data_IF_667213119003
#
_entry.id   IF_667213119003
#
_cell.length_a   1.000
_cell.length_b   1.000
_cell.length_c   1.000
_cell.angle_alpha   90.00
_cell.angle_beta   90.00
_cell.angle_gamma   90.00
#
_symmetry.space_group_name_H-M   'P 1'
#
loop_
_entity.id
_entity.type
_entity.pdbx_description
1 polymer ?
#
# COMPACT_ATOMS: atom_id res chain seq x y z
N UNK A 1 -33.53 12.15 -20.34
CA UNK A 1 -33.54 12.97 -19.46
C UNK A 1 -32.15 12.93 -18.83
N UNK A 2 -31.45 13.78 -18.16
CA UNK A 2 -29.59 13.43 -17.95
C UNK A 2 -30.31 13.23 -16.51
N UNK A 3 -29.84 12.42 -16.19
CA UNK A 3 -30.02 12.21 -14.20
C UNK A 3 -28.94 13.30 -14.07
N UNK A 4 -29.42 14.78 -13.29
CA UNK A 4 -28.41 15.32 -12.75
C UNK A 4 -28.01 14.96 -11.52
N UNK A 5 -27.28 14.13 -11.45
CA UNK A 5 -26.43 13.52 -10.09
C UNK A 5 -25.33 14.68 -9.43
N UNK A 6 -26.67 15.04 -8.30
CA UNK A 6 -26.08 15.83 -6.97
C UNK A 6 -25.15 15.59 -6.71
N UNK A 7 -24.30 16.15 -7.04
CA UNK A 7 -22.83 16.62 -6.80
C UNK A 7 -22.53 16.79 -5.36
N UNK A 8 -22.08 15.58 -4.77
CA UNK A 8 -21.74 15.44 -3.27
C UNK A 8 -20.59 16.23 -2.77
N UNK A 9 -20.66 17.37 -2.74
CA UNK A 9 -19.65 18.93 -2.68
C UNK A 9 -18.72 18.05 -1.46
N UNK A 10 -19.06 17.51 -0.20
CA UNK A 10 -18.37 16.91 0.75
C UNK A 10 -17.38 15.96 0.83
N UNK A 11 -17.84 15.00 -0.29
CA UNK A 11 -17.24 14.08 -0.77
C UNK A 11 -16.03 14.42 -1.22
N UNK A 12 -16.37 15.09 -2.24
CA UNK A 12 -15.12 15.18 -3.54
C UNK A 12 -13.88 16.35 -2.44
N UNK A 13 -14.44 16.83 -1.62
CA UNK A 13 -13.46 17.78 -0.58
C UNK A 13 -13.15 16.53 -0.15
N UNK A 14 -13.11 15.72 0.67
CA UNK A 14 -13.21 14.85 1.32
C UNK A 14 -11.71 13.77 0.37
N UNK A 15 -12.40 13.28 -0.92
CA UNK A 15 -11.30 12.94 -2.18
C UNK A 15 -10.44 13.82 -2.31
N UNK A 16 -10.37 14.88 -2.29
CA UNK A 16 -8.97 15.92 -2.95
C UNK A 16 -8.19 15.94 -1.74
N UNK A 17 -8.45 16.07 -0.54
CA UNK A 17 -7.91 16.07 1.05
C UNK A 17 -7.15 14.63 1.05
N UNK A 18 -8.30 13.87 1.14
CA UNK A 18 -7.30 12.13 0.89
C UNK A 18 -6.17 12.04 0.05
N UNK A 19 -6.31 12.60 -1.42
CA UNK A 19 -5.97 12.55 -2.23
C UNK A 19 -4.60 13.03 -1.93
N UNK A 20 -4.44 14.21 -1.65
CA UNK A 20 -3.14 15.04 -1.27
C UNK A 20 -2.46 13.90 0.33
N UNK A 21 -2.80 13.35 1.13
CA UNK A 21 -2.95 12.89 1.89
C UNK A 21 -2.00 11.48 1.48
N UNK A 22 -2.54 11.21 0.63
CA UNK A 22 -1.69 9.76 0.12
C UNK A 22 -0.58 10.08 -1.20
N UNK A 23 -1.01 11.14 -1.95
CA UNK A 23 0.34 11.65 -2.72
C UNK A 23 1.47 12.57 -1.70
N UNK A 24 1.49 12.71 -0.51
CA UNK A 24 2.72 13.35 0.01
C UNK A 24 3.29 12.32 1.34
N UNK A 25 2.13 11.31 1.78
CA UNK A 25 2.65 10.82 3.32
C UNK A 25 1.87 8.60 2.64
N UNK A 26 1.60 8.72 1.35
CA UNK A 26 0.94 7.26 1.16
C UNK A 26 1.84 6.05 1.47
N UNK A 27 3.49 6.27 1.16
CA UNK A 27 4.19 5.31 1.67
C UNK A 27 4.19 5.03 3.28
N UNK A 28 4.35 6.18 3.96
CA UNK A 28 4.69 5.93 5.49
C UNK A 28 2.97 5.45 6.08
N UNK A 29 1.98 5.69 5.45
CA UNK A 29 0.49 5.28 5.79
C UNK A 29 0.70 3.98 5.20
N UNK A 30 1.28 3.31 4.20
CA UNK A 30 1.13 2.12 3.84
C UNK A 30 1.90 0.83 4.75
N UNK A 31 2.95 1.37 5.45
CA UNK A 31 4.20 0.82 6.00
C UNK A 31 3.46 1.04 7.38
N UNK A 32 2.67 2.01 7.84
CA UNK A 32 1.87 1.95 9.70
C UNK A 32 0.79 1.02 8.99
N UNK A 33 -0.04 0.87 8.37
CA UNK A 33 -1.32 -0.20 7.90
C UNK A 33 -0.99 -1.48 7.72
N UNK A 34 0.42 -2.07 7.08
CA UNK A 34 0.86 -3.25 6.62
C UNK A 34 1.29 -3.28 7.99
N UNK A 35 1.80 -2.82 9.07
CA UNK A 35 2.75 -2.94 10.28
C UNK A 35 1.25 -3.91 11.44
N UNK A 36 0.55 -2.56 11.04
CA UNK A 36 -0.83 -3.10 12.40
C UNK A 36 -1.65 -3.87 11.68
N UNK A 37 -1.35 -4.25 10.23
CA UNK A 37 -2.82 -5.39 10.04
C UNK A 37 -1.79 -6.97 10.64
N UNK A 38 -0.56 -6.55 10.08
CA UNK A 38 0.27 -7.90 10.52
C UNK A 38 0.03 -8.09 12.26
N UNK A 39 0.58 -7.34 13.04
CA UNK A 39 0.42 -7.20 14.14
C UNK A 39 -0.36 -7.74 14.64
N UNK A 40 -1.80 -7.67 14.38
CA UNK A 40 -3.50 -7.69 14.93
C UNK A 40 -3.12 -9.13 13.94
N UNK A 41 -2.75 -9.68 13.31
CA UNK A 41 -2.81 -11.16 13.21
C UNK A 41 -1.97 -12.04 13.29
N UNK A 42 -1.14 -11.59 13.36
CA UNK A 42 0.34 -12.18 14.83
C UNK A 42 -0.32 -12.57 15.93
N UNK A 43 -0.46 -10.87 16.39
CA UNK A 43 -1.36 -11.47 18.10
C UNK A 43 -2.48 -12.06 18.31
N UNK A 44 -3.09 -12.22 16.92
CA UNK A 44 -4.84 -12.97 17.33
C UNK A 44 -4.52 -14.45 17.16
N UNK A 45 -2.99 -14.94 15.99
CA UNK A 45 -2.54 -16.56 15.76
C UNK A 45 -2.02 -16.55 17.22
N UNK A 46 -1.22 -15.83 18.02
CA UNK A 46 -0.49 -16.41 18.76
C UNK A 46 -1.68 -16.72 20.17
N UNK A 47 -2.41 -15.81 20.33
CA UNK A 47 -3.60 -15.81 21.41
C UNK A 47 -4.31 -17.42 21.12
N UNK A 48 -4.75 -17.31 20.14
CA UNK A 48 -5.67 -18.43 19.92
C UNK A 48 -4.73 -19.68 20.09
N UNK A 49 -3.31 -20.25 20.03
CA UNK A 49 -2.44 -21.10 19.49
C UNK A 49 -1.83 -21.29 21.11
N UNK A 50 -1.69 -20.36 22.03
CA UNK A 50 -1.55 -20.42 23.29
C UNK A 50 -2.62 -20.64 23.90
N UNK A 51 -3.83 -19.89 23.98
CA UNK A 51 -4.96 -20.54 24.93
C UNK A 51 -5.01 -21.25 25.18
N UNK A 52 -5.33 -22.35 23.41
CA UNK A 52 -5.04 -23.74 23.74
C UNK A 52 -4.08 -24.82 24.25
N UNK A 53 -3.09 -24.27 24.37
CA UNK A 53 -1.94 -24.95 24.63
C UNK A 53 -1.87 -24.97 25.72
N UNK A 54 -1.68 -23.86 27.03
CA UNK A 54 -1.77 -23.47 28.03
C UNK A 54 -2.89 -23.41 29.08
N UNK A 55 -4.22 -23.08 28.48
CA UNK A 55 -5.41 -22.41 29.14
C UNK A 55 -5.55 -21.69 30.07
N UNK A 56 -4.43 -21.13 30.06
CA UNK A 56 -4.69 -19.58 31.05
C UNK A 56 -4.50 -17.88 30.17
N UNK A 57 -5.71 -17.74 30.22
CA UNK A 57 -5.97 -16.39 29.60
C UNK A 57 -4.75 -15.52 29.68
N UNK A 58 -4.60 -15.39 31.10
CA UNK A 58 -3.26 -14.71 31.48
C UNK A 58 -2.14 -14.44 30.34
N UNK A 59 -1.50 -15.60 30.52
CA UNK A 59 -0.26 -15.89 29.49
C UNK A 59 -0.54 -15.93 28.25
N UNK A 60 -1.91 -15.81 27.76
CA UNK A 60 -2.13 -16.12 26.53
C UNK A 60 -2.32 -14.29 25.83
N UNK A 61 -2.19 -13.30 26.92
CA UNK A 61 -2.43 -12.49 26.51
C UNK A 61 -1.14 -11.58 26.74
N UNK A 62 -0.50 -11.92 27.29
CA UNK A 62 1.31 -11.13 27.33
C UNK A 62 1.91 -12.47 26.03
N UNK A 63 1.65 -12.93 25.52
CA UNK A 63 2.16 -13.59 24.79
C UNK A 63 1.84 -12.81 23.20
N UNK A 64 0.15 -12.36 22.77
CA UNK A 64 -0.52 -11.11 22.13
C UNK A 64 0.40 -10.27 21.73
N UNK A 65 0.28 -9.83 23.08
CA UNK A 65 1.02 -8.18 22.87
C UNK A 65 2.62 -8.63 22.10
N UNK A 66 3.20 -9.58 23.31
CA UNK A 66 5.08 -9.68 22.67
C UNK A 66 4.78 -9.65 21.05
N UNK A 67 4.01 -10.84 20.51
CA UNK A 67 3.69 -11.07 19.02
C UNK A 67 2.99 -10.13 18.46
N UNK A 68 2.13 -9.19 18.98
CA UNK A 68 1.54 -8.03 18.38
C UNK A 68 2.68 -6.87 17.77
N UNK A 69 4.02 -6.98 19.11
CA UNK A 69 5.06 -5.92 18.81
C UNK A 69 6.02 -6.63 17.88
N UNK A 70 6.41 -7.86 18.17
CA UNK A 70 6.89 -8.44 16.52
C UNK A 70 6.33 -8.45 15.69
N UNK A 71 5.32 -8.47 14.95
CA UNK A 71 4.63 -8.38 14.02
C UNK A 71 4.58 -6.52 13.71
N UNK A 72 4.41 -5.87 14.59
CA UNK A 72 4.40 -4.41 14.20
C UNK A 72 6.22 -4.14 13.32
N UNK A 73 7.22 -4.52 13.83
CA UNK A 73 8.25 -4.53 13.49
C UNK A 73 8.63 -5.08 12.04
N UNK A 74 8.22 -5.95 11.60
CA UNK A 74 8.20 -7.59 10.80
C UNK A 74 7.26 -6.51 9.78
N UNK A 75 6.03 -6.38 10.21
CA UNK A 75 5.12 -6.00 8.95
C UNK A 75 5.53 -5.40 7.91
N UNK A 76 5.88 -4.32 7.59
CA UNK A 76 6.07 -3.53 6.16
C UNK A 76 7.43 -4.61 5.96
N UNK A 77 8.41 -4.83 6.48
CA UNK A 77 9.30 -5.83 5.30
C UNK A 77 8.22 -7.01 5.07
N UNK A 78 7.66 -7.85 5.29
CA UNK A 78 7.00 -8.75 5.16
C UNK A 78 5.73 -8.70 3.84
N UNK A 79 5.32 -7.60 3.92
CA UNK A 79 4.46 -6.88 2.96
C UNK A 79 5.21 -6.24 1.64
N UNK A 80 6.53 -5.96 1.59
CA UNK A 80 7.65 -6.02 0.90
C UNK A 80 8.09 -7.06 0.03
N UNK A 81 7.95 -8.28 0.79
CA UNK A 81 8.62 -9.55 0.51
C UNK A 81 7.12 -10.16 -0.30
N UNK A 82 6.23 -9.95 0.43
CA UNK A 82 4.75 -10.78 -0.08
C UNK A 82 4.77 -9.68 -1.61
N UNK A 83 4.76 -8.69 -1.82
CA UNK A 83 4.26 -8.14 -3.09
C UNK A 83 5.31 -8.54 -4.48
N UNK A 84 6.73 -8.27 -3.76
CA UNK A 84 7.89 -8.49 -4.57
C UNK A 84 7.58 -9.92 -5.31
N UNK A 85 7.22 -11.08 -4.08
CA UNK A 85 7.07 -12.31 -4.46
C UNK A 85 5.45 -12.73 -5.89
N UNK A 86 4.78 -11.75 -4.94
CA UNK A 86 3.31 -11.69 -6.43
C UNK A 86 3.60 -11.30 -6.98
N UNK A 87 4.42 -9.92 -7.85
CA UNK A 87 4.46 -9.04 -8.72
C UNK A 87 5.46 -10.08 -9.79
N UNK A 88 6.73 -10.79 -8.93
CA UNK A 88 7.63 -11.62 -9.42
C UNK A 88 7.24 -12.95 -10.21
N UNK A 89 6.46 -13.68 -9.27
CA UNK A 89 5.27 -14.57 -10.08
C UNK A 89 4.45 -14.15 -11.32
N UNK A 90 4.01 -12.68 -11.20
CA UNK A 90 2.69 -12.77 -12.07
C UNK A 90 3.43 -12.45 -13.46
N UNK A 91 4.91 -11.76 -13.15
CA UNK A 91 5.67 -11.08 -14.66
C UNK A 91 6.59 -12.74 -14.89
N UNK A 92 6.75 -13.40 -13.72
CA UNK A 92 7.44 -14.69 -15.10
C UNK A 92 6.59 -15.98 -15.56
N UNK A 93 5.04 -15.55 -14.72
CA UNK A 93 4.15 -16.37 -15.37
C UNK A 93 3.23 -16.54 -16.78
N UNK A 94 4.04 -15.27 -17.03
CA UNK A 94 3.43 -14.57 -18.63
C UNK A 94 4.78 -14.86 -19.27
N UNK A 95 5.93 -14.41 -18.94
CA UNK A 95 7.30 -14.86 -20.04
C UNK A 95 7.18 -16.39 -20.02
N UNK A 96 7.30 -17.19 -18.83
CA UNK A 96 7.49 -19.01 -18.68
C UNK A 96 6.01 -19.32 -18.58
N UNK A 97 5.19 -19.76 -19.39
CA UNK A 97 3.50 -19.96 -19.03
C UNK A 97 4.00 -21.46 -18.46
N UNK A 98 5.18 -22.20 -19.00
CA UNK A 98 4.72 -23.78 -18.77
C UNK A 98 5.86 -24.16 -17.36
N UNK A 99 5.17 -24.72 -17.03
CA UNK A 99 5.43 -25.34 -15.15
C UNK A 99 6.55 -26.10 -15.31
N UNK A 100 7.34 -25.67 -14.41
CA UNK A 100 8.67 -26.23 -14.34
C UNK A 100 10.24 -25.18 -13.35
N UNK A 101 11.44 -25.91 -13.16
CA UNK A 101 12.25 -25.33 -12.62
C UNK A 101 12.84 -23.98 -13.19
N UNK A 102 12.33 -23.72 -14.72
CA UNK A 102 12.19 -22.64 -14.99
C UNK A 102 11.67 -21.11 -14.59
N UNK A 103 10.36 -21.73 -14.09
CA UNK A 103 9.36 -20.73 -13.51
C UNK A 103 10.04 -20.30 -12.29
N UNK A 104 10.58 -21.02 -11.82
CA UNK A 104 10.54 -21.27 -10.10
C UNK A 104 12.14 -19.93 -10.10
N UNK A 105 13.33 -20.35 -10.70
CA UNK A 105 14.05 -19.65 -11.13
C UNK A 105 13.87 -17.84 -11.49
N UNK A 106 13.26 -18.02 -12.70
CA UNK A 106 12.21 -16.81 -12.89
C UNK A 106 11.69 -15.56 -11.96
N UNK A 107 10.98 -16.54 -11.21
CA UNK A 107 10.03 -16.06 -10.00
C UNK A 107 11.03 -15.51 -8.77
N UNK A 108 12.11 -16.29 -8.23
CA UNK A 108 13.13 -15.76 -7.72
C UNK A 108 14.42 -14.73 -8.04
N UNK A 109 14.33 -14.78 -9.38
CA UNK A 109 15.28 -13.41 -10.50
C UNK A 109 13.95 -12.30 -10.17
N UNK A 110 12.59 -12.10 -10.89
CA UNK A 110 11.81 -10.62 -10.69
C UNK A 110 11.30 -10.51 -9.26
N UNK A 111 11.10 -11.93 -8.05
CA UNK A 111 10.88 -11.13 -7.13
C UNK A 111 12.10 -10.37 -6.54
N UNK A 112 13.58 -10.57 -6.55
CA UNK A 112 14.64 -9.77 -6.06
C UNK A 112 14.63 -8.58 -6.88
N UNK A 113 14.92 -8.66 -7.90
CA UNK A 113 14.33 -7.25 -9.08
C UNK A 113 13.09 -6.13 -8.18
N UNK A 114 12.27 -7.08 -8.06
CA UNK A 114 11.37 -5.88 -7.79
C UNK A 114 11.21 -5.95 -6.35
N UNK A 115 11.64 -6.28 -5.10
CA UNK A 115 11.93 -6.01 -4.03
C UNK A 115 12.92 -4.82 -3.83
N UNK A 116 13.98 -5.31 -4.62
CA UNK A 116 14.63 -3.60 -4.70
C UNK A 116 14.21 -2.29 -5.10
N UNK A 117 13.23 -2.41 -6.36
CA UNK A 117 12.00 -1.91 -7.23
C UNK A 117 11.23 -1.04 -5.96
N UNK A 118 10.57 -2.14 -5.04
CA UNK A 118 9.22 -1.62 -4.71
C UNK A 118 9.38 -0.46 -3.93
N UNK A 119 10.74 -0.26 -3.28
CA UNK A 119 10.72 1.40 -2.60
C UNK A 119 10.64 2.74 -3.65
N UNK A 120 10.81 2.35 -4.85
CA UNK A 120 10.33 3.48 -5.78
C UNK A 120 8.95 3.23 -6.37
N UNK A 121 8.56 2.03 -6.71
CA UNK A 121 7.35 1.61 -7.61
C UNK A 121 6.00 1.85 -6.35
N UNK A 122 6.12 1.59 -5.11
CA UNK A 122 5.04 2.41 -4.13
C UNK A 122 5.32 3.70 -4.02
N UNK A 123 6.86 4.08 -3.93
CA UNK A 123 6.38 6.08 -4.33
C UNK A 123 6.07 6.54 -5.33
N UNK A 124 6.16 5.61 -6.57
CA UNK A 124 5.28 6.44 -7.77
C UNK A 124 3.90 5.95 -7.40
N UNK A 125 3.18 4.80 -7.30
CA UNK A 125 1.93 4.55 -7.15
C UNK A 125 1.11 5.31 -6.23
N UNK A 126 1.75 5.81 -4.74
CA UNK A 126 1.17 6.55 -4.00
C UNK A 126 0.90 7.95 -4.56
N UNK A 127 1.77 8.27 -4.76
CA UNK A 127 2.03 9.71 -5.86
C UNK A 127 1.09 9.46 -6.85
N UNK A 128 0.79 8.42 -7.79
CA UNK A 128 0.24 8.52 -9.00
C UNK A 128 -1.15 8.65 -8.37
N UNK A 129 -1.53 7.74 -7.58
CA UNK A 129 -3.19 7.43 -7.18
C UNK A 129 -3.95 8.93 -6.14
N UNK A 130 -2.67 9.41 -5.89
CA UNK A 130 -3.10 10.65 -4.80
C UNK A 130 -3.29 11.69 -5.83
N UNK A 131 -2.62 11.49 -7.09
CA UNK A 131 -2.95 12.91 -8.38
C UNK A 131 -4.07 12.46 -8.81
N UNK A 132 -4.42 11.73 -9.02
CA UNK A 132 -5.72 10.66 -9.82
C UNK A 132 -6.64 11.06 -9.04
N UNK A 133 -6.58 11.19 -7.60
CA UNK A 133 -8.01 10.99 -6.73
C UNK A 133 -8.36 13.11 -6.34
N UNK A 134 -6.62 14.06 -6.53
CA UNK A 134 -7.30 15.18 -6.56
C UNK A 134 -7.85 15.62 -7.86
N UNK A 135 -7.71 14.82 -9.18
CA UNK A 135 -8.44 15.60 -10.31
C UNK A 135 -9.23 15.47 -10.54
N UNK A 136 -10.20 14.19 -10.51
CA UNK A 136 -11.46 13.28 -9.70
C UNK A 136 -11.88 14.67 -8.55
N UNK A 137 -11.29 14.84 -7.65
CA UNK A 137 -12.46 15.85 -6.63
C UNK A 137 -12.49 17.11 -7.01
N UNK A 138 -11.13 17.52 -8.48
CA UNK A 138 -11.24 19.24 -8.35
C UNK A 138 -11.79 19.24 -9.77
N UNK A 139 -11.98 18.08 -11.12
CA UNK A 139 -13.01 18.45 -12.31
C UNK A 139 -14.01 18.59 -11.82
N UNK A 140 -14.95 17.84 -10.87
CA UNK A 140 -16.07 17.45 -10.51
C UNK A 140 -16.31 18.65 -9.26
N UNK A 141 -15.77 19.61 -8.97
CA UNK A 141 -16.05 20.41 -8.36
C UNK A 141 -15.97 22.01 -9.15
N UNK A 142 -15.86 21.78 -10.53
CA UNK A 142 -16.16 22.41 -11.76
C UNK A 142 -15.07 23.59 -11.94
N UNK A 143 -13.72 22.91 -11.84
CA UNK A 143 -12.63 23.62 -12.12
C UNK A 143 -12.63 23.24 -13.25
N UNK A 144 -11.88 23.78 -14.71
CA UNK A 144 -11.69 23.61 -15.64
C UNK A 144 -10.43 22.57 -16.07
N UNK A 145 -10.58 21.74 -16.75
CA UNK A 145 -9.38 20.42 -16.83
C UNK A 145 -8.43 20.67 -17.16
N UNK A 146 -7.59 21.65 -17.62
CA UNK A 146 -6.73 22.38 -18.29
C UNK A 146 -6.06 22.62 -16.86
N UNK A 147 -6.56 23.13 -16.14
CA UNK A 147 -6.50 23.66 -15.38
C UNK A 147 -6.11 22.39 -13.96
N UNK A 148 -6.75 22.16 -13.89
CA UNK A 148 -6.81 20.41 -13.18
C UNK A 148 -5.99 19.22 -13.02
N UNK A 149 -5.62 19.51 -15.16
CA UNK A 149 -4.12 18.58 -15.24
C UNK A 149 -3.05 19.10 -14.72
N UNK A 150 -2.48 20.57 -14.96
CA UNK A 150 -1.78 21.22 -14.65
C UNK A 150 -1.31 21.42 -13.31
N UNK A 151 -2.11 21.36 -12.30
CA UNK A 151 -2.36 21.40 -11.21
C UNK A 151 -1.85 20.02 -10.66
N UNK A 152 -2.31 18.90 -10.81
CA UNK A 152 -1.90 17.52 -10.82
C UNK A 152 -0.49 17.33 -10.92
N UNK A 153 -0.09 17.56 -12.07
CA UNK A 153 1.58 17.21 -12.41
C UNK A 153 1.87 17.55 -11.60
N UNK A 154 1.80 19.54 -11.06
CA UNK A 154 2.66 20.20 -10.46
C UNK A 154 2.83 18.82 -8.84
N UNK A 155 1.60 18.45 -8.65
CA UNK A 155 1.28 17.82 -7.26
C UNK A 155 1.90 16.53 -7.18
N UNK A 156 1.52 15.66 -8.28
CA UNK A 156 2.22 14.54 -8.38
C UNK A 156 3.99 14.59 -8.39
N UNK A 157 4.61 15.60 -9.15
CA UNK A 157 6.14 15.28 -9.40
C UNK A 157 6.91 15.81 -7.66
N UNK A 158 6.15 17.32 -6.69
CA UNK A 158 6.21 17.18 -5.59
C UNK A 158 6.24 16.46 -4.57
N UNK A 159 5.10 15.21 -4.63
CA UNK A 159 4.35 14.33 -3.88
C UNK A 159 6.08 13.20 -4.35
N UNK A 160 5.92 13.14 -5.50
CA UNK A 160 6.95 11.72 -5.90
C UNK A 160 8.46 12.18 -5.29
N UNK A 161 8.90 13.65 -5.50
CA UNK A 161 9.86 14.08 -4.92
C UNK A 161 10.08 13.98 -3.18
N UNK A 162 9.11 14.28 -2.74
CA UNK A 162 9.37 14.53 -1.53
C UNK A 162 8.83 12.97 -0.82
N UNK A 163 8.06 11.91 -1.70
CA UNK A 163 8.66 10.60 -0.92
C UNK A 163 9.68 10.21 -0.81
N UNK A 164 10.58 10.10 -2.25
CA UNK A 164 11.71 9.95 -2.75
C UNK A 164 12.65 10.21 -2.10
N UNK A 165 12.95 11.67 -1.69
CA UNK A 165 13.76 12.35 -0.55
C UNK A 165 13.54 11.74 0.84
N UNK A 166 12.49 11.46 1.38
CA UNK A 166 12.65 10.87 2.40
C UNK A 166 13.10 9.73 2.62
N UNK A 167 13.74 9.03 1.47
CA UNK A 167 14.68 7.71 1.37
C UNK A 167 16.00 7.83 2.03
N UNK A 168 16.63 9.08 1.25
CA UNK A 168 18.08 9.38 1.00
C UNK A 168 18.22 9.79 2.59
#
# INVERSE_FOLDING_TARGET
MPIMRYVDVPAYVILTILGLVICFWGRQLSRFISSIAFASFLGYVTWLYSFRMWGSVAISIILMFIAAAIGFVLGFTIYRVAISILFGYITASIIAPERGILLLLLILLFATIIYILSNYLLSLLFAATGAIMIYEGIATLGLEKIYAIALCIVIFALGLYNQIKSKI
#
